data_IF_988563396002
#
_entry.id   IF_988563396002
#
_cell.length_a   1.000
_cell.length_b   1.000
_cell.length_c   1.000
_cell.angle_alpha   90.00
_cell.angle_beta   90.00
_cell.angle_gamma   90.00
#
_symmetry.space_group_name_H-M   'P 1'
#
loop_
_entity.id
_entity.type
_entity.pdbx_description
1 polymer ?
#
# COMPACT_ATOMS: atom_id res chain seq x y z
N UNK A 1 -9.87 -2.06 19.16
CA UNK A 1 -9.13 -1.01 18.02
C UNK A 1 -7.93 -1.76 17.63
N UNK A 2 -7.13 -1.46 16.86
CA UNK A 2 -6.31 -2.37 16.05
C UNK A 2 -4.84 -1.65 17.14
N UNK A 3 -4.23 -2.03 17.96
CA UNK A 3 -2.63 -1.55 18.57
C UNK A 3 -1.58 -1.51 17.79
N UNK A 4 -0.76 0.42 18.08
CA UNK A 4 0.62 0.48 17.28
C UNK A 4 1.19 -0.60 16.45
N UNK A 5 1.25 -1.56 17.76
CA UNK A 5 2.49 -3.03 17.43
C UNK A 5 2.09 -3.44 16.38
N UNK A 6 0.76 -3.86 16.52
CA UNK A 6 -0.14 -4.31 15.02
C UNK A 6 0.13 -3.57 14.09
N UNK A 7 -0.26 -2.86 13.80
CA UNK A 7 0.12 -1.65 12.45
C UNK A 7 1.50 -1.59 12.42
N UNK A 8 2.69 -1.62 13.25
CA UNK A 8 3.89 -1.71 12.73
C UNK A 8 4.28 -3.27 12.41
N UNK A 9 3.51 -4.34 12.81
CA UNK A 9 4.34 -5.47 12.36
C UNK A 9 2.98 -6.04 10.79
N UNK A 10 1.88 -5.19 10.11
CA UNK A 10 1.22 -4.87 9.05
C UNK A 10 2.27 -4.58 8.28
N UNK A 11 3.06 -3.32 8.46
CA UNK A 11 3.54 -2.57 8.01
C UNK A 11 4.96 -3.41 7.32
N UNK A 12 5.75 -3.62 8.50
CA UNK A 12 7.06 -4.60 8.20
C UNK A 12 6.66 -5.58 7.09
N UNK A 13 5.38 -6.14 7.47
CA UNK A 13 5.30 -7.76 6.66
C UNK A 13 4.82 -7.69 4.97
N UNK A 14 3.95 -5.97 5.04
CA UNK A 14 3.59 -5.27 3.60
C UNK A 14 5.53 -5.05 3.04
N UNK A 15 5.87 -4.24 3.54
CA UNK A 15 7.31 -3.75 3.03
C UNK A 15 8.49 -4.74 3.03
N UNK A 16 8.30 -5.97 3.68
CA UNK A 16 8.93 -7.07 3.12
C UNK A 16 8.56 -7.72 1.83
N UNK A 17 7.21 -7.61 2.10
CA UNK A 17 6.55 -8.32 0.84
C UNK A 17 6.73 -7.20 -0.34
N UNK A 18 6.61 -6.08 -0.44
CA UNK A 18 6.68 -5.05 -1.64
C UNK A 18 8.03 -5.35 -2.11
N UNK A 19 9.23 -5.17 -1.44
CA UNK A 19 10.51 -5.31 -1.68
C UNK A 19 10.77 -6.55 -2.49
N UNK A 20 10.73 -7.69 -2.34
CA UNK A 20 10.35 -9.34 -2.45
C UNK A 20 9.27 -8.66 -4.18
N UNK A 21 8.30 -8.45 -3.78
CA UNK A 21 7.50 -8.32 -5.09
C UNK A 21 8.22 -7.81 -6.37
N UNK A 22 8.95 -6.84 -6.07
CA UNK A 22 9.32 -5.31 -6.92
C UNK A 22 10.64 -5.83 -7.38
N UNK A 23 11.28 -6.57 -6.94
CA UNK A 23 12.29 -7.65 -8.05
C UNK A 23 12.15 -8.87 -8.62
N UNK A 24 10.69 -9.43 -7.97
CA UNK A 24 9.70 -10.45 -8.84
C UNK A 24 9.41 -10.04 -10.05
N UNK A 25 9.02 -8.89 -10.01
CA UNK A 25 7.77 -8.18 -10.90
C UNK A 25 8.85 -7.72 -11.81
N UNK A 26 10.24 -6.98 -11.95
CA UNK A 26 11.04 -6.55 -12.95
C UNK A 26 11.44 -7.88 -13.53
N UNK A 27 11.97 -9.02 -13.04
CA UNK A 27 11.94 -10.31 -14.09
C UNK A 27 11.12 -10.68 -14.95
N UNK A 28 9.83 -10.80 -14.48
CA UNK A 28 8.58 -11.28 -15.11
C UNK A 28 7.93 -10.26 -16.11
N UNK A 29 7.99 -9.03 -16.13
CA UNK A 29 7.32 -8.07 -16.41
C UNK A 29 7.61 -7.99 -18.01
N UNK A 30 6.85 -8.15 -18.91
CA UNK A 30 6.56 -8.35 -20.31
C UNK A 30 6.76 -6.79 -20.86
N UNK A 31 7.60 -6.49 -21.90
CA UNK A 31 7.74 -5.65 -22.49
C UNK A 31 6.52 -5.21 -23.22
N UNK A 32 5.96 -3.64 -22.82
CA UNK A 32 4.98 -3.14 -23.28
C UNK A 32 5.31 -2.82 -24.26
N UNK A 33 4.65 -3.32 -25.62
CA UNK A 33 5.17 -2.80 -27.14
C UNK A 33 4.68 -1.31 -27.31
N UNK A 34 5.13 -0.96 -28.30
CA UNK A 34 5.19 0.77 -28.57
C UNK A 34 3.85 1.17 -28.14
N UNK A 35 3.28 1.24 -27.40
CA UNK A 35 1.85 1.43 -27.10
C UNK A 35 2.12 2.86 -25.61
N UNK A 36 2.09 3.63 -26.18
CA UNK A 36 2.13 4.77 -24.77
C UNK A 36 3.02 5.05 -24.44
N UNK A 37 3.68 6.47 -23.82
CA UNK A 37 4.23 6.27 -22.69
C UNK A 37 3.78 6.53 -21.30
N UNK A 38 3.57 5.87 -20.78
CA UNK A 38 3.01 5.57 -19.22
C UNK A 38 3.57 6.75 -18.48
N UNK A 39 2.74 7.38 -17.80
CA UNK A 39 3.20 8.28 -16.92
C UNK A 39 3.93 7.78 -15.50
N UNK A 40 5.30 7.56 -15.52
CA UNK A 40 5.80 7.03 -14.54
C UNK A 40 6.31 8.22 -13.35
N UNK A 41 5.13 8.77 -12.79
CA UNK A 41 5.36 9.80 -11.31
C UNK A 41 5.35 9.28 -10.07
N UNK A 42 6.15 9.65 -9.37
CA UNK A 42 6.63 9.33 -7.93
C UNK A 42 5.20 10.18 -7.02
N UNK A 43 4.57 8.39 -6.40
CA UNK A 43 3.37 8.72 -5.47
C UNK A 43 4.29 9.70 -4.08
N UNK A 44 3.23 9.63 -3.35
CA UNK A 44 3.64 10.54 -1.71
C UNK A 44 3.94 9.07 -1.15
N UNK A 45 3.01 7.96 -1.48
CA UNK A 45 3.09 7.06 -0.67
C UNK A 45 3.45 5.87 -1.31
N UNK A 46 4.07 5.12 -0.52
CA UNK A 46 4.67 3.82 -1.37
C UNK A 46 3.58 2.40 -1.28
N UNK A 47 4.20 1.75 -1.90
CA UNK A 47 3.27 0.61 -2.28
C UNK A 47 3.03 -0.49 -0.76
N UNK A 48 3.61 -0.17 0.52
CA UNK A 48 3.86 -0.95 1.20
C UNK A 48 2.79 -0.41 2.42
N UNK A 49 3.23 0.91 2.43
CA UNK A 49 1.75 1.99 2.53
C UNK A 49 0.42 1.84 2.24
N UNK A 50 0.08 1.69 1.53
CA UNK A 50 -1.12 1.47 0.94
C UNK A 50 -1.75 0.17 1.06
N UNK A 51 -0.91 -0.90 1.18
CA UNK A 51 -1.30 -2.45 1.64
C UNK A 51 -1.72 -2.08 2.77
N UNK A 52 -0.91 -1.47 4.00
CA UNK A 52 -0.74 -1.79 5.21
C UNK A 52 -1.87 -0.49 5.44
N UNK A 53 -2.58 0.34 4.94
CA UNK A 53 -3.80 1.19 4.96
C UNK A 53 -4.61 0.36 4.65
N UNK A 54 -5.12 -0.75 3.52
CA UNK A 54 -5.95 -1.23 3.03
C UNK A 54 -6.23 -2.99 4.54
N UNK A 55 -5.09 -3.43 5.02
CA UNK A 55 -4.98 -4.36 5.98
C UNK A 55 -5.83 -3.63 6.92
N UNK A 56 -5.42 -2.59 7.57
CA UNK A 56 -6.18 -1.63 8.80
C UNK A 56 -7.22 -1.98 8.18
N UNK A 57 -7.95 -1.01 7.32
CA UNK A 57 -9.28 -1.04 7.28
C UNK A 57 -9.80 -1.95 8.01
N UNK A 58 -9.50 -2.96 6.82
CA UNK A 58 -10.51 -4.56 6.74
C UNK A 58 -10.27 -4.74 8.23
N UNK A 59 -9.23 -4.73 9.50
CA UNK A 59 -9.07 -5.11 10.52
C UNK A 59 -9.97 -4.36 11.19
N UNK A 60 -9.59 -3.41 11.40
CA UNK A 60 -10.93 -2.18 11.99
C UNK A 60 -12.02 -2.35 11.28
N UNK A 61 -13.05 -1.84 12.45
CA UNK A 61 -14.52 -1.85 12.49
C UNK A 61 -14.70 -0.69 11.59
N UNK A 62 -14.30 -0.09 10.52
CA UNK A 62 -14.79 0.58 9.42
C UNK A 62 -16.00 0.68 9.01
N UNK A 63 -16.92 1.77 8.55
CA UNK A 63 -18.04 1.09 7.82
C UNK A 63 -17.87 1.31 6.54
N UNK A 64 -16.64 2.17 6.28
CA UNK A 64 -15.88 2.28 4.71
C UNK A 64 -15.26 3.07 4.51
N UNK A 65 -14.75 3.00 3.39
CA UNK A 65 -13.29 3.48 3.86
C UNK A 65 -12.76 4.79 3.03
N UNK A 66 -14.10 5.53 2.71
CA UNK A 66 -13.90 7.13 2.68
C UNK A 66 -13.74 7.67 4.12
N UNK A 67 -14.60 7.26 4.75
CA UNK A 67 -14.83 7.31 6.23
C UNK A 67 -13.23 6.92 7.04
N UNK A 68 -12.90 5.96 6.87
CA UNK A 68 -11.42 5.78 7.22
C UNK A 68 -10.17 6.30 6.79
N UNK A 69 -10.17 7.13 5.44
CA UNK A 69 -9.24 7.59 4.88
C UNK A 69 -9.30 8.75 5.64
N UNK A 70 -10.89 9.52 5.19
CA UNK A 70 -10.52 11.21 5.65
C UNK A 70 -10.29 11.41 7.23
N UNK A 71 -10.55 10.69 7.88
CA UNK A 71 -10.93 11.03 9.44
C UNK A 71 -9.84 10.01 10.06
N UNK A 72 -9.07 9.39 9.66
CA UNK A 72 -7.92 8.54 10.62
C UNK A 72 -6.66 8.58 9.38
N UNK A 73 -6.45 8.22 8.36
CA UNK A 73 -5.00 8.15 7.67
C UNK A 73 -4.65 9.81 7.08
N UNK A 74 -5.55 10.26 6.80
CA UNK A 74 -5.05 12.11 6.32
C UNK A 74 -4.56 13.08 7.93
N UNK A 75 -5.12 12.24 9.08
CA UNK A 75 -4.74 12.97 10.19
C UNK A 75 -3.15 12.01 10.66
N UNK A 76 -2.96 11.05 10.35
CA UNK A 76 -1.92 10.41 10.91
C UNK A 76 -0.94 9.90 9.77
N UNK A 77 -1.03 9.46 8.79
CA UNK A 77 0.11 9.80 7.82
C UNK A 77 0.06 11.01 7.14
#
# INVERSE_FOLDING_TARGET
MITTDKVIEIFCIADDFCAEYENEIRNHQLQAGDITKRRNRKTQMSQSEIIAVMVCFHCGTFHNFKNYYLFYICKHM
#
